data_IF_095975087857
#
_entry.id   IF_095975087857
#
_cell.length_a   1.000
_cell.length_b   1.000
_cell.length_c   1.000
_cell.angle_alpha   90.00
_cell.angle_beta   90.00
_cell.angle_gamma   90.00
#
_symmetry.space_group_name_H-M   'P 1'
#
loop_
_entity.id
_entity.type
_entity.pdbx_description
1 polymer ?
#
# COMPACT_ATOMS: atom_id res chain seq x y z
N UNK A 1 -26.78 26.75 -5.63
CA UNK A 1 -25.82 25.97 -4.91
C UNK A 1 -24.80 24.31 -5.50
N UNK A 2 -23.43 24.71 -6.01
CA UNK A 2 -22.46 24.37 -6.37
C UNK A 2 -21.58 23.17 -5.49
N UNK A 3 -22.72 21.88 -5.08
CA UNK A 3 -21.76 21.55 -3.88
C UNK A 3 -20.92 20.22 -4.81
N UNK A 4 -19.95 20.46 -5.34
CA UNK A 4 -19.00 19.94 -6.30
C UNK A 4 -17.86 19.03 -5.07
N UNK A 5 -18.84 18.69 -4.58
CA UNK A 5 -17.68 16.99 -3.51
C UNK A 5 -17.56 16.14 -4.30
N UNK A 6 -16.63 15.98 -5.40
CA UNK A 6 -16.01 15.17 -5.71
C UNK A 6 -15.45 14.44 -4.54
N UNK A 7 -16.40 13.00 -4.54
CA UNK A 7 -16.03 12.33 -4.07
C UNK A 7 -14.69 11.62 -4.45
N UNK A 8 -13.62 11.95 -4.40
CA UNK A 8 -12.44 11.19 -5.13
C UNK A 8 -12.06 9.73 -4.95
N UNK A 9 -12.26 9.16 -5.77
CA UNK A 9 -11.92 7.52 -5.63
C UNK A 9 -10.88 7.06 -5.32
N UNK A 10 -9.98 7.90 -4.30
CA UNK A 10 -8.56 7.37 -3.85
C UNK A 10 -8.74 7.01 -2.61
N UNK A 11 -9.57 6.38 -1.97
CA UNK A 11 -8.96 5.49 -0.89
C UNK A 11 -8.56 4.15 -1.25
N UNK A 12 -7.33 4.32 -2.03
CA UNK A 12 -6.19 3.40 -1.96
C UNK A 12 -5.32 3.86 -1.07
N UNK A 13 -4.50 3.14 -0.14
CA UNK A 13 -3.68 3.33 0.36
C UNK A 13 -2.42 3.94 -0.45
N UNK A 14 -1.82 5.35 -0.37
CA UNK A 14 -0.63 5.78 -0.99
C UNK A 14 0.36 4.93 -0.66
N UNK A 15 1.31 4.51 -1.53
CA UNK A 15 2.12 3.72 -2.02
C UNK A 15 3.06 4.02 -1.00
N UNK A 16 3.49 5.16 -0.33
CA UNK A 16 4.18 5.78 0.99
C UNK A 16 3.87 5.20 2.51
N UNK A 17 2.58 4.69 2.56
CA UNK A 17 1.41 4.48 3.25
C UNK A 17 2.00 2.92 4.09
N UNK A 18 1.75 2.73 2.68
CA UNK A 18 2.06 0.72 2.74
C UNK A 18 3.32 0.57 3.17
N UNK A 19 4.54 1.25 2.55
CA UNK A 19 5.99 1.15 2.62
C UNK A 19 6.36 1.44 3.92
N UNK A 20 5.64 2.58 4.61
CA UNK A 20 5.82 3.29 6.04
C UNK A 20 5.23 1.57 6.78
N UNK A 21 4.06 1.01 6.58
CA UNK A 21 3.49 0.28 7.77
C UNK A 21 3.91 -1.14 7.60
N UNK A 22 4.49 -1.10 6.56
CA UNK A 22 5.88 -2.22 6.63
C UNK A 22 7.48 -2.33 7.16
N UNK A 23 7.65 -1.01 6.98
CA UNK A 23 8.99 -0.83 7.46
C UNK A 23 8.67 -0.70 8.84
N UNK A 24 7.23 -0.01 9.74
CA UNK A 24 7.07 0.16 11.00
C UNK A 24 7.13 -1.77 11.86
N UNK A 25 6.34 -2.75 10.84
CA UNK A 25 6.35 -3.80 11.07
C UNK A 25 8.08 -4.57 11.53
N UNK A 26 8.44 -4.59 10.37
CA UNK A 26 9.92 -4.90 10.41
C UNK A 26 10.95 -4.18 11.60
N UNK A 27 10.55 -3.14 11.68
CA UNK A 27 11.70 -2.53 12.88
C UNK A 27 11.33 -2.60 14.13
N UNK A 28 9.81 -3.06 13.87
CA UNK A 28 9.24 -3.84 15.69
C UNK A 28 9.32 -4.99 15.67
N UNK A 29 10.24 -5.55 15.14
CA UNK A 29 10.28 -7.38 15.03
C UNK A 29 8.89 -7.94 14.72
N UNK A 30 8.11 -7.49 14.28
CA UNK A 30 6.53 -7.89 14.02
C UNK A 30 6.53 -8.79 12.41
N UNK A 31 7.20 -9.69 12.39
CA UNK A 31 7.60 -10.07 10.97
C UNK A 31 6.75 -11.53 10.72
N UNK A 32 6.38 -11.86 11.98
CA UNK A 32 5.57 -13.30 11.54
C UNK A 32 4.24 -13.22 11.75
N UNK A 33 3.52 -12.18 11.87
CA UNK A 33 2.06 -11.76 11.82
C UNK A 33 1.18 -11.33 10.88
N UNK A 34 -0.11 -11.97 10.40
CA UNK A 34 -1.02 -12.09 9.44
C UNK A 34 -0.85 -10.56 8.89
N UNK A 35 -0.81 -9.60 9.69
CA UNK A 35 -0.85 -8.02 9.23
C UNK A 35 0.55 -7.79 8.49
N UNK A 36 1.81 -8.57 8.55
CA UNK A 36 2.95 -8.52 7.49
C UNK A 36 2.58 -9.19 6.35
N UNK A 37 2.29 -10.33 6.73
CA UNK A 37 2.17 -11.06 5.22
C UNK A 37 0.91 -10.19 4.35
N UNK A 38 0.18 -9.64 4.64
CA UNK A 38 -0.45 -8.94 4.40
C UNK A 38 -0.23 -7.80 3.41
N UNK A 39 0.72 -7.25 4.29
CA UNK A 39 0.91 -5.51 3.72
C UNK A 39 2.27 -6.22 2.72
N UNK A 40 3.06 -7.28 3.43
CA UNK A 40 4.16 -7.25 1.93
C UNK A 40 3.46 -7.99 0.71
N UNK A 41 2.65 -8.42 1.30
CA UNK A 41 2.13 -9.21 -0.69
C UNK A 41 1.51 -8.34 -1.46
N UNK A 42 0.78 -6.74 -0.90
CA UNK A 42 0.38 -5.89 -1.33
C UNK A 42 1.31 -4.84 -1.98
N UNK A 43 2.07 -4.74 -1.16
CA UNK A 43 3.43 -3.79 -1.60
C UNK A 43 4.24 -4.72 -2.99
N UNK A 44 4.28 -5.76 -2.56
CA UNK A 44 5.10 -6.66 -3.70
C UNK A 44 3.81 -7.07 -5.00
N UNK A 45 2.98 -7.27 -5.15
CA UNK A 45 1.98 -7.28 -6.12
C UNK A 45 2.13 -5.58 -6.85
N UNK A 46 1.94 -4.41 -6.14
CA UNK A 46 2.04 -3.63 -6.50
C UNK A 46 3.53 -2.73 -7.32
N UNK A 47 4.50 -3.31 -6.74
CA UNK A 47 5.69 -3.12 -7.29
C UNK A 47 5.92 -3.93 -8.70
N UNK A 48 5.45 -5.10 -8.42
CA UNK A 48 5.40 -6.18 -9.45
C UNK A 48 4.53 -5.43 -10.79
N UNK A 49 3.35 -4.95 -10.13
CA UNK A 49 2.72 -4.24 -11.69
C UNK A 49 3.38 -2.98 -12.10
N UNK A 50 3.85 -1.81 -10.90
CA UNK A 50 4.97 -1.11 -11.83
C UNK A 50 5.48 -1.25 -12.42
N UNK A 51 6.49 -2.32 -12.27
CA UNK A 51 7.71 -2.39 -12.99
C UNK A 51 7.57 -4.30 -13.87
N UNK A 52 6.41 -4.32 -13.74
CA UNK A 52 6.11 -4.79 -15.30
C UNK A 52 5.78 -4.47 -16.41
N UNK A 53 5.32 -3.10 -16.48
CA UNK A 53 4.92 -2.49 -17.40
C UNK A 53 6.70 -1.93 -17.45
N UNK A 54 7.35 -3.12 -18.61
CA UNK A 54 8.60 -2.62 -19.12
C UNK A 54 8.28 -3.67 -20.26
N UNK A 55 7.38 -3.63 -21.16
CA UNK A 55 7.65 -4.16 -22.57
C UNK A 55 6.34 -4.06 -23.41
#
# INVERSE_FOLDING_TARGET
>A
MNALEHARPTDCPSDASLLEGLYQLVVNGHTDGWEFEQLDTVVYERLKDTYAVTN
#
